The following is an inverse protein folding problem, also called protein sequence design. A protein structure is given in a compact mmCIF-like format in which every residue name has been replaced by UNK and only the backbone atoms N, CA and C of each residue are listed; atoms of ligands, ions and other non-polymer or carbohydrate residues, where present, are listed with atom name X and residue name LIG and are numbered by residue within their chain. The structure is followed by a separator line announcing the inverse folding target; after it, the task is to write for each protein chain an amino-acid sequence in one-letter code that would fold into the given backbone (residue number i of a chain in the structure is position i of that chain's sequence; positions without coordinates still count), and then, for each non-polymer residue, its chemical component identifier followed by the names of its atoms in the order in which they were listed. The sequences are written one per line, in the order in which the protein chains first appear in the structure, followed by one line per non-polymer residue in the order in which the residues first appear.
data_IF_891849252758
#
_entry.id   IF_891849252758
#
_cell.length_a   1.000
_cell.length_b   1.000
_cell.length_c   1.000
_cell.angle_alpha   90.00
_cell.angle_beta   90.00
_cell.angle_gamma   90.00
#
_symmetry.space_group_name_H-M   'P 1'
#
loop_
_entity.id
_entity.type
_entity.pdbx_description
1 polymer ?
#
# COMPACT_ATOMS: atom_id res chain seq x y z
N UNK A 1 -3.25 -10.64 -19.19
CA UNK A 1 -4.58 -10.56 -18.43
C UNK A 1 -3.73 -8.89 -18.15
N UNK A 2 -4.99 -7.88 -17.39
CA UNK A 2 -4.56 -6.58 -16.98
C UNK A 2 -4.79 -6.58 -15.79
N UNK A 3 -4.06 -6.25 -14.74
CA UNK A 3 -4.18 -5.72 -13.37
C UNK A 3 -4.24 -4.79 -12.83
N UNK A 4 -4.83 -3.89 -12.35
CA UNK A 4 -4.96 -2.15 -11.53
C UNK A 4 -4.98 -2.19 -10.43
N UNK A 5 -3.78 -1.49 -10.14
CA UNK A 5 -4.24 -1.60 -8.15
C UNK A 5 -3.51 -0.15 -7.90
N UNK A 6 -3.48 0.39 -6.64
CA UNK A 6 -2.82 1.75 -6.14
C UNK A 6 -1.63 0.81 -4.95
N UNK A 7 -1.41 -0.91 -4.73
CA UNK A 7 -0.63 -1.56 -3.90
C UNK A 7 0.39 -1.81 -4.43
N UNK A 8 1.49 -1.12 -4.82
CA UNK A 8 2.91 -1.38 -5.48
C UNK A 8 3.12 -3.14 -4.98
N UNK A 9 2.86 -3.62 -3.44
CA UNK A 9 3.18 -4.79 -2.95
C UNK A 9 2.32 -6.07 -3.63
N UNK A 10 0.95 -5.92 -4.07
CA UNK A 10 0.72 -6.75 -5.31
C UNK A 10 1.12 -7.33 -6.35
N UNK A 11 1.40 -5.73 -6.73
CA UNK A 11 2.07 -5.48 -8.31
C UNK A 11 3.45 -6.27 -8.46
N UNK A 12 4.66 -6.34 -7.28
CA UNK A 12 5.47 -7.58 -6.97
C UNK A 12 5.46 -8.67 -7.19
N UNK A 13 4.11 -9.30 -6.97
CA UNK A 13 4.24 -10.85 -7.01
C UNK A 13 3.28 -11.31 -7.85
N UNK A 14 2.89 -10.60 -8.46
CA UNK A 14 1.47 -10.84 -9.93
C UNK A 14 1.95 -10.38 -11.31
N UNK A 15 2.61 -8.78 -11.44
CA UNK A 15 2.87 -8.66 -12.91
C UNK A 15 4.34 -8.80 -12.98
N UNK A 16 4.13 -9.56 -14.86
CA UNK A 16 5.65 -9.05 -15.35
C UNK A 16 5.96 -8.34 -15.89
N UNK A 17 4.74 -7.08 -16.08
CA UNK A 17 5.07 -5.63 -17.26
C UNK A 17 4.21 -4.86 -15.77
N UNK A 18 4.81 -3.76 -15.72
CA UNK A 18 4.12 -2.41 -15.20
C UNK A 18 4.32 -1.12 -16.33
N UNK A 19 3.04 -0.41 -16.01
CA UNK A 19 2.83 1.02 -16.35
C UNK A 19 1.70 1.80 -15.49
N UNK A 20 2.91 2.90 -15.03
CA UNK A 20 3.00 3.58 -13.73
C UNK A 20 2.04 5.17 -14.29
N UNK A 21 0.53 4.91 -14.41
CA UNK A 21 -0.16 6.73 -14.68
C UNK A 21 0.14 7.54 -13.60
N UNK A 22 0.12 8.81 -14.15
CA UNK A 22 -0.06 9.98 -13.36
C UNK A 22 -0.93 10.82 -14.53
N UNK A 23 -1.94 11.24 -13.13
CA UNK A 23 -3.10 12.59 -13.69
C UNK A 23 -3.22 12.02 -15.51
N UNK A 24 -3.48 11.07 -15.74
CA UNK A 24 -4.12 10.41 -16.91
C UNK A 24 -2.87 10.44 -17.90
N UNK A 25 -1.85 10.59 -17.55
CA UNK A 25 -0.55 9.93 -18.80
C UNK A 25 0.31 9.16 -17.82
N UNK A 26 0.87 8.13 -18.73
CA UNK A 26 1.61 6.95 -18.42
C UNK A 26 2.90 7.83 -18.31
N UNK A 27 3.41 7.34 -17.01
CA UNK A 27 4.43 8.33 -16.85
C UNK A 27 5.63 7.59 -16.90
N UNK A 28 5.80 5.95 -16.53
CA UNK A 28 6.52 5.38 -16.65
C UNK A 28 6.38 3.85 -17.60
N UNK A 29 7.11 2.79 -17.64
CA UNK A 29 6.48 1.54 -18.04
C UNK A 29 8.15 0.61 -18.34
N UNK A 30 7.64 -0.75 -17.81
CA UNK A 30 8.79 -1.41 -17.55
C UNK A 30 8.45 -3.13 -17.19
N UNK A 31 9.38 -3.83 -17.18
CA UNK A 31 9.74 -5.02 -16.58
C UNK A 31 9.24 -4.64 -15.19
N UNK A 32 8.84 -5.30 -14.20
CA UNK A 32 8.45 -5.18 -12.43
C UNK A 32 10.15 -5.14 -12.20
N UNK A 33 10.73 -5.95 -12.56
CA UNK A 33 12.04 -5.65 -11.76
C UNK A 33 12.74 -4.64 -12.36
N UNK A 34 12.71 -3.49 -13.32
CA UNK A 34 13.29 -2.60 -13.83
C UNK A 34 12.51 -1.12 -12.86
N UNK A 35 10.77 -1.82 -12.98
CA UNK A 35 10.04 -0.92 -12.17
C UNK A 35 10.89 -0.65 -10.75
N UNK A 36 10.54 -1.52 -10.08
CA UNK A 36 11.13 -1.52 -8.63
C UNK A 36 12.51 -1.29 -7.98
N UNK A 37 13.26 -1.87 -8.51
CA UNK A 37 14.98 -1.85 -8.84
C UNK A 37 15.33 -0.37 -9.21
N UNK A 38 15.28 -0.06 -10.60
CA UNK A 38 15.90 1.47 -11.20
C UNK A 38 14.73 2.14 -11.95
N UNK A 39 13.42 2.38 -10.47
CA UNK A 39 12.75 3.91 -10.54
C UNK A 39 12.89 5.11 -11.42
N UNK A 40 12.69 5.44 -12.60
CA UNK A 40 13.34 6.55 -13.52
C UNK A 40 12.55 7.49 -12.66
N UNK A 41 10.99 7.57 -13.23
CA UNK A 41 10.43 8.66 -12.55
C UNK A 41 10.33 8.86 -11.71
N UNK A 42 10.56 10.49 -10.71
CA UNK A 42 10.06 10.54 -9.33
C UNK A 42 9.06 10.26 -8.78
N UNK A 43 7.46 10.07 -9.41
CA UNK A 43 6.51 9.65 -8.70
C UNK A 43 6.96 8.28 -8.61
N UNK A 44 7.28 7.33 -9.82
CA UNK A 44 7.20 6.13 -9.21
C UNK A 44 8.15 5.63 -8.08
N UNK A 45 9.22 6.63 -7.75
CA UNK A 45 10.11 6.64 -6.40
C UNK A 45 9.45 6.95 -5.50
N UNK A 46 8.65 7.53 -5.16
CA UNK A 46 7.67 8.32 -4.24
C UNK A 46 6.48 7.58 -3.88
N UNK A 47 6.05 6.52 -5.20
CA UNK A 47 5.28 5.04 -4.89
C UNK A 47 6.07 4.28 -3.90
N UNK A 48 6.93 4.20 -4.58
CA UNK A 48 8.09 2.56 -4.17
C UNK A 48 8.34 2.76 -2.57
N UNK A 49 8.85 3.95 -2.73
CA UNK A 49 9.08 4.81 -0.83
C UNK A 49 8.23 4.47 -0.20
N UNK A 50 6.50 4.45 -0.33
CA UNK A 50 5.59 4.34 0.53
C UNK A 50 5.12 3.00 0.54
N UNK A 51 5.80 1.92 -0.07
CA UNK A 51 6.02 0.59 0.02
C UNK A 51 6.66 -0.25 1.29
N UNK A 52 5.69 -0.58 2.66
CA UNK A 52 6.38 -1.21 3.44
C UNK A 52 7.02 -2.16 3.15
N UNK A 53 8.11 -2.31 3.60
CA UNK A 53 9.42 -2.98 3.72
C UNK A 53 8.83 -4.12 4.85
N UNK A 54 8.49 -5.06 4.47
CA UNK A 54 8.41 -6.33 5.46
C UNK A 54 9.63 -7.18 5.12
N UNK A 55 10.35 -6.68 6.17
CA UNK A 55 12.02 -7.41 6.64
C UNK A 55 12.35 -8.77 5.77
N UNK A 56 13.95 -7.51 5.11
CA UNK A 56 14.67 -8.65 4.21
C UNK A 56 15.21 -7.96 3.05
N UNK A 57 16.51 -7.98 2.85
CA UNK A 57 16.83 -6.96 1.28
C UNK A 57 16.49 -7.88 0.12
N UNK A 58 15.33 -9.17 -0.07
CA UNK A 58 15.01 -9.77 -0.92
C UNK A 58 14.12 -9.65 -1.93
N UNK A 59 14.54 -9.29 -3.03
CA UNK A 59 13.92 -9.38 -4.21
C UNK A 59 13.83 -10.59 -4.80
N UNK A 60 12.99 -11.67 -5.26
CA UNK A 60 13.07 -12.79 -5.93
C UNK A 60 13.65 -12.73 -7.56
N UNK A 61 14.77 -12.93 -7.47
CA UNK A 61 15.25 -14.26 -6.99
C UNK A 61 15.77 -14.27 -5.82
N UNK A 62 16.06 -13.79 -4.55
CA UNK A 62 16.07 -14.32 -3.38
C UNK A 62 14.74 -14.38 -2.91
N UNK A 63 13.89 -15.60 -2.26
CA UNK A 63 12.85 -15.94 -2.05
C UNK A 63 12.68 -15.76 -0.72
N UNK A 64 11.32 -14.57 -1.08
CA UNK A 64 10.47 -14.64 -0.40
C UNK A 64 8.74 -14.14 -0.82
N UNK A 65 7.99 -15.13 -0.16
CA UNK A 65 7.27 -14.93 -0.30
C UNK A 65 6.00 -14.02 0.37
N UNK A 66 5.22 -13.22 0.15
CA UNK A 66 4.15 -12.27 0.85
C UNK A 66 4.23 -13.08 2.58
N UNK A 67 4.79 -12.76 3.54
CA UNK A 67 4.30 -12.94 4.58
C UNK A 67 2.83 -12.99 5.33
N UNK A 68 1.67 -13.82 4.97
CA UNK A 68 0.68 -13.47 5.74
C UNK A 68 0.96 -13.78 7.20
N UNK A 69 1.18 -12.73 7.69
CA UNK A 69 1.17 -12.59 9.36
C UNK A 69 -0.23 -11.76 9.21
N UNK A 70 -1.20 -11.89 9.59
CA UNK A 70 -2.39 -11.12 9.69
C UNK A 70 -2.17 -10.29 11.40
N UNK A 71 -2.60 -8.98 11.70
CA UNK A 71 -2.09 -8.13 12.63
C UNK A 71 -2.33 -8.95 13.96
N UNK A 72 -1.08 -8.93 14.49
CA UNK A 72 -1.08 -9.20 16.04
C UNK A 72 -0.48 -7.17 17.01
N UNK A 73 -1.85 -6.91 17.46
CA UNK A 73 -1.07 -5.99 18.42
C UNK A 73 -0.92 -4.54 17.88
N UNK A 74 -1.36 -3.25 18.66
CA UNK A 74 -0.78 -2.59 19.06
C UNK A 74 -1.51 -0.80 18.84
N UNK A 75 -2.99 -0.90 19.20
CA UNK A 75 -3.77 0.12 19.05
C UNK A 75 -4.74 0.59 20.02
N UNK A 76 -4.59 0.47 20.92
CA UNK A 76 -5.32 1.09 22.14
C UNK A 76 -5.11 3.14 21.38
N UNK A 77 -6.26 3.10 21.11
CA UNK A 77 -6.76 4.88 20.78
C UNK A 77 -7.96 5.25 20.39
N UNK A 78 -9.36 4.64 20.42
CA UNK A 78 -10.46 5.39 20.15
C UNK A 78 -11.56 5.05 21.23
N UNK A 79 -11.38 5.64 22.56
CA UNK A 79 -12.38 5.50 23.54
C UNK A 79 -12.59 7.13 23.78
N UNK A 80 -13.54 7.71 22.49
CA UNK A 80 -14.26 9.11 23.28
C UNK A 80 -14.99 10.01 21.90
N UNK A 81 -15.93 8.74 21.25
CA UNK A 81 -16.69 9.59 20.64
C UNK A 81 -18.34 8.94 20.49
N UNK A 82 -19.29 9.48 21.12
CA UNK A 82 -20.43 8.76 21.12
C UNK A 82 -21.00 8.62 22.73
N UNK A 83 -21.18 9.34 23.59
CA UNK A 83 -22.08 8.92 24.73
C UNK A 83 -22.24 10.44 25.97
N UNK A 84 -22.57 11.43 24.85
CA UNK A 84 -23.81 12.40 25.20
C UNK A 84 -25.00 12.11 24.98
N UNK A 85 -26.22 11.30 25.64
CA UNK A 85 -27.21 11.37 26.14
C UNK A 85 -27.52 12.52 26.41
N UNK A 86 -28.39 13.16 25.79
CA UNK A 86 -29.38 14.19 25.95
C UNK A 86 -30.27 13.86 26.78
N UNK A 87 -30.58 13.90 28.41
CA UNK A 87 -30.95 14.47 29.30
C UNK A 87 -32.12 15.66 28.89
N UNK A 88 -33.19 15.71 28.49
CA UNK A 88 -34.07 16.38 28.70
C UNK A 88 -35.19 16.15 29.88
N UNK A 89 -35.04 16.61 31.14
CA UNK A 89 -36.23 16.48 31.57
C UNK A 89 -37.53 17.11 31.41
N UNK A 90 -38.66 16.28 31.34
CA UNK A 90 -40.10 16.70 30.96
C UNK A 90 -40.46 18.02 32.15
N UNK A 91 -40.76 18.92 31.53
CA UNK A 91 -41.57 20.03 32.56
C UNK A 91 -42.55 19.20 34.33
N UNK A 92 -42.13 20.46 35.12
CA UNK A 92 -43.15 20.96 35.81
C UNK A 92 -42.89 22.42 35.92
#
# INVERSE_FOLDING_TARGET
MIFITHDMGVVADIADRVLVMYRGEAVETGSVEEIFRSPQHPYTQSLLAAVPRLGGDAWPGSAAPFSAAGPAAGGERNARYGSRRRADPAGA
#
